data_IF_167661087205
#
_entry.id   IF_167661087205
#
_cell.length_a   1.000
_cell.length_b   1.000
_cell.length_c   1.000
_cell.angle_alpha   90.00
_cell.angle_beta   90.00
_cell.angle_gamma   90.00
#
_symmetry.space_group_name_H-M   'P 1'
#
loop_
_entity.id
_entity.type
_entity.pdbx_description
1 polymer ?
#
# COMPACT_ATOMS: atom_id res chain seq x y z
N UNK A 1 -5.33 58.43 25.98
CA UNK A 1 -5.29 57.62 24.73
C UNK A 1 -4.43 56.77 24.82
N UNK A 2 -5.10 55.72 25.11
CA UNK A 2 -3.97 54.45 25.18
C UNK A 2 -4.12 53.75 23.25
N UNK A 3 -2.82 54.21 22.62
CA UNK A 3 -2.66 53.57 21.92
C UNK A 3 -2.10 52.23 21.68
N UNK A 4 -2.48 51.29 21.27
CA UNK A 4 -1.60 49.53 21.42
C UNK A 4 -0.54 49.71 19.75
N UNK A 5 0.46 49.45 21.18
CA UNK A 5 1.60 49.34 20.42
C UNK A 5 1.96 48.15 19.37
N UNK A 6 0.72 47.27 19.61
CA UNK A 6 0.81 45.78 18.90
C UNK A 6 1.15 46.28 17.24
N UNK A 7 2.18 46.24 16.81
CA UNK A 7 2.46 45.54 15.55
C UNK A 7 1.29 44.93 14.60
N UNK A 8 0.92 45.44 13.92
CA UNK A 8 -0.15 44.97 12.60
C UNK A 8 0.41 43.60 12.61
N UNK A 9 -0.27 42.96 12.48
CA UNK A 9 -0.49 41.09 11.77
C UNK A 9 -0.13 41.49 10.39
N UNK A 10 0.99 41.22 10.54
CA UNK A 10 2.10 40.68 9.18
C UNK A 10 0.97 40.82 8.11
N UNK A 11 0.46 41.27 7.15
CA UNK A 11 -0.10 41.01 5.90
C UNK A 11 0.69 40.31 5.09
N UNK A 12 0.72 38.93 4.94
CA UNK A 12 1.11 37.82 4.46
C UNK A 12 2.44 38.38 4.16
N UNK A 13 3.46 37.93 4.69
CA UNK A 13 5.01 38.35 4.19
C UNK A 13 4.80 37.07 2.65
N UNK A 14 4.81 37.23 1.60
CA UNK A 14 4.86 36.53 0.68
C UNK A 14 6.58 36.03 0.48
N UNK A 15 6.64 34.26 1.70
CA UNK A 15 7.32 33.54 1.54
C UNK A 15 8.55 33.82 0.16
N UNK A 16 9.68 34.17 -0.26
CA UNK A 16 10.68 34.73 -1.23
C UNK A 16 10.23 32.91 -1.56
N UNK A 17 9.85 32.11 -2.58
CA UNK A 17 9.90 30.70 -3.14
C UNK A 17 10.59 31.19 -3.95
N UNK A 18 12.11 29.96 -3.51
CA UNK A 18 12.78 30.09 -4.94
C UNK A 18 12.46 29.71 -6.26
N UNK A 19 13.10 30.71 -6.92
CA UNK A 19 13.07 30.50 -8.80
C UNK A 19 12.51 28.55 -8.83
N UNK A 20 11.71 28.35 -9.67
CA UNK A 20 11.53 27.08 -9.92
C UNK A 20 12.72 26.61 -10.82
N UNK A 21 13.42 25.63 -10.01
CA UNK A 21 14.11 25.19 -11.13
C UNK A 21 13.63 24.58 -12.33
N UNK A 22 14.41 24.78 -13.34
CA UNK A 22 14.27 24.69 -14.89
C UNK A 22 14.93 23.32 -14.61
N UNK A 23 13.78 22.26 -14.91
CA UNK A 23 12.74 21.02 -15.03
C UNK A 23 12.32 20.69 -16.00
N UNK A 24 13.02 19.84 -17.02
CA UNK A 24 12.64 19.39 -17.99
C UNK A 24 10.95 18.89 -17.62
N UNK A 25 9.89 19.71 -18.41
CA UNK A 25 8.42 19.55 -17.81
C UNK A 25 8.19 18.21 -17.65
N UNK A 26 8.50 17.64 -18.25
CA UNK A 26 7.89 15.78 -18.04
C UNK A 26 8.07 15.13 -17.21
N UNK A 27 9.20 15.51 -16.31
CA UNK A 27 9.92 15.52 -14.56
C UNK A 27 8.91 16.34 -13.95
N UNK A 28 8.39 17.25 -13.85
CA UNK A 28 7.65 18.18 -13.55
C UNK A 28 6.41 17.63 -12.50
N UNK A 29 5.48 18.19 -11.75
CA UNK A 29 4.83 17.80 -10.86
C UNK A 29 3.35 17.83 -11.66
N UNK A 30 3.55 18.48 -12.58
CA UNK A 30 2.59 19.04 -13.42
C UNK A 30 2.15 17.95 -14.46
N UNK A 31 3.11 16.73 -14.45
CA UNK A 31 2.79 15.67 -15.79
C UNK A 31 2.20 14.79 -14.99
N UNK A 32 1.42 14.90 -14.07
CA UNK A 32 0.40 14.17 -13.36
C UNK A 32 0.95 12.98 -12.63
N UNK A 33 0.04 12.10 -12.41
CA UNK A 33 0.62 10.61 -11.26
C UNK A 33 0.55 9.51 -12.42
N UNK A 34 1.48 8.71 -12.03
CA UNK A 34 1.00 7.30 -12.47
C UNK A 34 -0.04 6.11 -12.11
N UNK A 35 -1.19 6.21 -13.21
CA UNK A 35 -2.23 5.10 -13.17
C UNK A 35 -1.21 3.74 -13.47
N UNK A 36 -1.78 3.05 -12.78
CA UNK A 36 -1.21 1.36 -12.77
C UNK A 36 -2.15 0.24 -13.75
N UNK A 37 -3.36 1.28 -13.57
CA UNK A 37 -4.22 0.09 -14.22
C UNK A 37 -4.12 0.27 -15.61
N UNK A 38 -4.25 1.28 -15.69
CA UNK A 38 -4.38 2.11 -17.39
C UNK A 38 -2.61 1.64 -18.01
N UNK A 39 -1.39 1.97 -17.33
CA UNK A 39 -0.15 1.60 -17.46
C UNK A 39 -0.09 -0.26 -18.09
N UNK A 40 -0.88 -1.13 -17.06
CA UNK A 40 -0.84 -2.22 -17.27
C UNK A 40 -1.83 -2.67 -18.64
N UNK A 41 -2.40 -2.60 -18.91
CA UNK A 41 -3.27 -2.45 -20.08
C UNK A 41 -2.51 -1.63 -21.43
N UNK A 42 -2.30 -0.80 -21.35
CA UNK A 42 -1.49 -0.16 -22.44
C UNK A 42 -0.56 -0.84 -22.84
N UNK A 43 0.51 -1.27 -21.69
CA UNK A 43 1.71 -2.06 -21.93
C UNK A 43 2.10 -3.34 -21.69
N UNK A 44 1.00 -4.01 -21.93
CA UNK A 44 0.39 -5.74 -21.91
C UNK A 44 1.71 -6.66 -22.21
N UNK A 45 1.83 -6.11 -24.05
CA UNK A 45 2.96 -6.85 -24.41
C UNK A 45 4.09 -7.30 -23.98
N UNK A 46 4.49 -5.77 -22.70
CA UNK A 46 5.93 -6.07 -21.84
C UNK A 46 5.72 -7.20 -21.16
N UNK A 47 4.50 -7.44 -20.56
CA UNK A 47 4.38 -8.92 -19.11
C UNK A 47 4.54 -9.67 -20.40
N UNK A 48 3.30 -10.14 -21.56
CA UNK A 48 3.56 -11.31 -22.37
C UNK A 48 4.66 -11.67 -23.05
N UNK A 49 5.37 -10.76 -23.28
CA UNK A 49 6.93 -10.50 -23.51
C UNK A 49 8.13 -11.49 -22.95
N UNK A 50 7.69 -10.96 -21.29
CA UNK A 50 8.85 -11.57 -19.89
C UNK A 50 8.22 -12.81 -19.83
N UNK A 51 7.02 -13.17 -19.99
CA UNK A 51 6.50 -14.52 -19.97
C UNK A 51 7.75 -15.50 -21.20
N UNK A 52 7.39 -14.94 -22.63
CA UNK A 52 8.52 -15.79 -23.51
C UNK A 52 9.66 -15.51 -22.96
N UNK A 53 10.63 -14.80 -22.65
CA UNK A 53 11.56 -14.57 -21.85
C UNK A 53 11.85 -16.07 -21.14
N UNK A 54 10.86 -15.26 -20.03
CA UNK A 54 11.10 -16.97 -19.03
C UNK A 54 10.84 -18.18 -19.53
N UNK A 55 9.98 -18.29 -20.57
CA UNK A 55 10.13 -20.10 -21.06
C UNK A 55 11.28 -20.06 -21.66
N UNK A 56 11.93 -19.21 -22.61
CA UNK A 56 13.05 -19.58 -23.24
C UNK A 56 14.40 -20.01 -21.97
N UNK A 57 14.27 -19.27 -21.09
CA UNK A 57 14.95 -19.71 -20.16
C UNK A 57 15.19 -20.65 -19.26
N UNK A 58 14.14 -21.18 -19.22
CA UNK A 58 13.69 -22.45 -18.35
C UNK A 58 13.96 -23.25 -19.60
N UNK A 59 13.74 -23.41 -20.62
CA UNK A 59 13.83 -24.58 -21.89
C UNK A 59 15.70 -24.60 -21.84
N UNK A 60 16.61 -23.53 -21.79
CA UNK A 60 17.88 -23.54 -21.98
C UNK A 60 18.33 -24.24 -20.86
N UNK A 61 17.55 -23.82 -19.82
CA UNK A 61 18.45 -24.34 -18.35
C UNK A 61 17.79 -26.16 -18.00
N UNK A 62 17.22 -26.82 -18.98
CA UNK A 62 16.64 -27.81 -19.35
C UNK A 62 17.54 -28.66 -20.32
N UNK A 63 18.49 -27.56 -20.98
CA UNK A 63 19.43 -28.05 -22.33
C UNK A 63 21.35 -28.79 -21.34
N UNK A 64 21.15 -29.76 -21.82
CA UNK A 64 22.99 -30.27 -21.24
C UNK A 64 24.38 -29.41 -21.70
N UNK A 65 23.94 -28.68 -22.85
CA UNK A 65 24.93 -28.39 -23.12
C UNK A 65 25.44 -26.94 -22.61
N UNK A 66 25.32 -26.53 -21.94
CA UNK A 66 25.54 -25.32 -20.88
C UNK A 66 26.91 -25.38 -19.88
N UNK A 67 27.71 -24.45 -20.11
CA UNK A 67 29.18 -24.28 -19.56
C UNK A 67 28.53 -24.00 -17.83
N UNK A 68 29.05 -24.01 -16.44
CA UNK A 68 28.83 -23.77 -15.20
C UNK A 68 28.16 -22.48 -14.96
N UNK A 69 29.19 -21.68 -15.74
CA UNK A 69 28.83 -20.30 -15.73
C UNK A 69 27.51 -19.89 -15.93
N UNK A 70 27.48 -19.81 -17.46
CA UNK A 70 26.04 -19.55 -18.13
C UNK A 70 24.96 -20.33 -17.55
N UNK A 71 24.93 -21.82 -17.11
CA UNK A 71 24.01 -21.76 -16.00
C UNK A 71 23.52 -21.20 -15.13
N UNK A 72 24.57 -20.77 -14.07
CA UNK A 72 24.36 -20.18 -12.85
C UNK A 72 23.79 -18.22 -13.24
N UNK A 73 24.39 -18.47 -14.62
CA UNK A 73 23.77 -16.65 -14.91
C UNK A 73 22.46 -16.70 -15.29
N UNK A 74 22.08 -18.14 -16.02
CA UNK A 74 20.49 -18.11 -16.05
C UNK A 74 19.66 -18.19 -14.87
N UNK A 75 20.31 -19.33 -14.03
CA UNK A 75 19.44 -19.13 -12.53
C UNK A 75 19.38 -18.30 -12.13
N UNK A 76 20.24 -16.90 -12.07
CA UNK A 76 20.27 -15.78 -11.25
C UNK A 76 19.12 -14.83 -11.91
N UNK A 77 18.93 -14.63 -13.32
CA UNK A 77 18.07 -14.45 -13.96
C UNK A 77 16.81 -14.74 -14.60
N UNK A 78 16.48 -15.83 -14.11
CA UNK A 78 15.23 -16.63 -13.82
C UNK A 78 14.82 -16.28 -12.16
N UNK A 79 15.53 -16.62 -11.45
CA UNK A 79 15.23 -15.56 -9.44
C UNK A 79 14.67 -13.95 -9.72
N UNK A 80 15.46 -13.24 -10.45
CA UNK A 80 15.25 -11.99 -10.79
C UNK A 80 13.73 -11.57 -11.17
N UNK A 81 13.34 -12.62 -12.58
CA UNK A 81 12.50 -12.24 -12.99
C UNK A 81 11.43 -13.31 -12.23
N UNK A 82 10.64 -14.07 -10.69
CA UNK A 82 10.61 -14.56 -10.00
C UNK A 82 10.07 -13.62 -8.86
N UNK A 83 10.79 -13.18 -8.39
CA UNK A 83 11.24 -11.78 -7.39
C UNK A 83 10.44 -10.50 -8.04
N UNK A 84 10.52 -10.38 -9.01
CA UNK A 84 9.93 -9.26 -9.90
C UNK A 84 8.69 -9.61 -10.00
N UNK A 85 7.76 -10.72 -10.16
CA UNK A 85 6.42 -11.12 -10.49
C UNK A 85 5.83 -10.84 -9.17
N UNK A 86 6.38 -11.87 -7.94
CA UNK A 86 6.00 -11.62 -7.17
C UNK A 86 5.91 -10.12 -6.20
N UNK A 87 6.84 -9.35 -6.20
CA UNK A 87 6.60 -8.16 -6.05
C UNK A 87 5.73 -7.23 -6.55
N UNK A 88 5.68 -7.76 -8.43
CA UNK A 88 4.40 -6.68 -8.62
C UNK A 88 3.01 -7.47 -8.25
N UNK A 89 2.56 -8.94 -8.04
CA UNK A 89 1.63 -9.67 -7.45
C UNK A 89 0.99 -8.43 -6.25
N UNK A 90 2.16 -8.74 -5.31
CA UNK A 90 1.43 -7.95 -4.42
C UNK A 90 1.19 -6.60 -4.36
N UNK A 91 2.08 -5.88 -5.02
CA UNK A 91 1.48 -4.42 -5.12
C UNK A 91 0.39 -4.54 -5.84
N UNK A 92 -0.54 -5.42 -6.62
CA UNK A 92 -1.78 -5.33 -7.40
C UNK A 92 -2.68 -5.98 -6.45
N UNK A 93 -2.55 -7.04 -5.47
CA UNK A 93 -3.08 -7.33 -4.64
C UNK A 93 -3.64 -6.30 -3.52
N UNK A 94 -2.40 -5.59 -3.21
CA UNK A 94 -2.60 -4.25 -2.34
C UNK A 94 -3.60 -3.18 -2.67
N UNK A 95 -3.38 -2.80 -4.03
CA UNK A 95 -3.91 -2.25 -4.58
C UNK A 95 -5.68 -2.27 -4.87
N UNK A 96 -5.68 -3.13 -5.51
CA UNK A 96 -7.44 -4.39 -5.05
C UNK A 96 -8.26 -3.94 -4.14
N UNK A 97 -7.17 -4.49 -3.40
CA UNK A 97 -7.87 -4.70 -1.53
C UNK A 97 -8.00 -3.30 -1.08
N UNK A 98 -7.27 -2.27 -1.27
CA UNK A 98 -7.24 -0.76 -1.41
C UNK A 98 -8.61 -0.10 -1.76
N UNK A 99 -9.19 -0.80 -3.09
CA UNK A 99 -10.05 -0.44 -3.86
C UNK A 99 -11.35 -0.85 -3.26
N UNK A 100 -11.22 -1.66 -3.05
CA UNK A 100 -12.86 -2.89 -2.59
C UNK A 100 -12.93 -2.14 -1.02
N UNK A 101 -11.80 -1.96 0.23
CA UNK A 101 -12.08 -0.96 1.44
C UNK A 101 -12.62 0.26 1.10
N UNK A 102 -12.22 0.93 0.07
CA UNK A 102 -12.88 2.06 -0.57
C UNK A 102 -14.02 1.97 -0.41
N UNK A 103 -14.44 0.80 -1.82
CA UNK A 103 -15.63 1.20 -2.29
C UNK A 103 -17.04 0.52 -1.29
N UNK A 104 -16.53 -0.08 -0.60
CA UNK A 104 -17.17 -0.91 0.82
C UNK A 104 -17.83 0.25 1.90
N UNK A 105 -16.81 1.11 1.85
CA UNK A 105 -16.32 2.22 2.78
C UNK A 105 -17.79 3.27 1.91
N UNK A 106 -17.39 3.44 0.82
CA UNK A 106 -18.58 4.48 0.05
C UNK A 106 -19.96 3.69 0.50
N UNK A 107 -20.04 2.73 0.27
CA UNK A 107 -21.44 1.98 0.48
C UNK A 107 -22.01 2.30 1.92
N UNK A 108 -21.14 2.06 2.77
CA UNK A 108 -21.78 1.90 4.54
C UNK A 108 -21.56 3.63 4.55
N UNK A 109 -21.40 4.36 3.97
CA UNK A 109 -21.23 6.17 4.38
C UNK A 109 -22.79 6.58 3.73
N UNK A 110 -23.53 5.85 2.25
CA UNK A 110 -24.44 5.72 2.29
C UNK A 110 -25.49 5.17 2.97
N UNK A 111 -25.56 4.05 3.44
CA UNK A 111 -26.90 3.55 4.32
C UNK A 111 -26.27 3.52 5.95
N UNK A 112 -25.27 4.34 6.51
CA UNK A 112 -25.45 4.19 8.03
C UNK A 112 -24.84 5.90 7.90
N UNK A 113 -25.20 6.79 8.33
CA UNK A 113 -24.90 7.83 8.72
C UNK A 113 -23.91 7.92 9.94
N UNK A 114 -22.92 7.17 9.67
CA UNK A 114 -21.96 7.08 10.45
C UNK A 114 -20.75 7.89 9.89
N UNK A 115 -19.38 8.26 10.76
CA UNK A 115 -18.18 9.16 10.06
C UNK A 115 -17.66 7.93 9.61
N UNK A 116 -16.92 8.41 7.73
CA UNK A 116 -16.37 6.97 7.48
C UNK A 116 -15.39 6.48 7.95
N UNK A 117 -14.68 5.62 8.20
CA UNK A 117 -13.28 5.28 8.49
C UNK A 117 -12.44 4.13 7.03
N UNK A 118 -11.24 5.00 6.61
CA UNK A 118 -10.58 4.58 6.02
C UNK A 118 -9.64 3.51 6.55
N UNK A 119 -8.68 2.50 6.01
CA UNK A 119 -7.70 1.76 6.33
C UNK A 119 -6.46 2.68 6.13
N UNK A 120 -5.16 2.75 7.02
CA UNK A 120 -4.12 3.07 6.35
C UNK A 120 -3.11 2.01 5.58
N UNK A 121 -2.45 2.63 4.66
CA UNK A 121 -1.79 1.98 4.14
C UNK A 121 -0.57 1.06 4.21
N UNK A 122 0.01 1.12 5.94
CA UNK A 122 0.41 0.13 6.08
C UNK A 122 -0.25 -1.27 6.66
N UNK A 123 -1.43 -1.02 7.31
CA UNK A 123 -3.04 -1.42 7.71
C UNK A 123 -3.19 -2.87 6.17
N UNK A 124 -2.90 -1.97 5.01
CA UNK A 124 -3.40 -2.76 4.00
C UNK A 124 -2.47 -4.08 3.37
N UNK A 125 -0.47 -3.20 3.76
CA UNK A 125 0.16 -4.00 3.23
C UNK A 125 0.52 -5.23 4.16
N UNK A 126 -0.01 -4.57 5.56
CA UNK A 126 0.08 -6.09 6.28
C UNK A 126 -0.92 -6.99 5.91
N UNK A 127 -2.08 -6.46 5.70
CA UNK A 127 -3.23 -8.21 5.48
C UNK A 127 -2.81 -8.38 4.51
N UNK A 128 -2.34 -7.76 3.15
CA UNK A 128 -1.74 -8.60 2.14
C UNK A 128 -0.37 -9.68 2.44
N UNK A 129 0.66 -9.23 3.01
CA UNK A 129 1.50 -9.84 3.29
C UNK A 129 0.83 -11.20 4.38
N UNK A 130 0.36 -11.33 5.26
CA UNK A 130 -0.83 -11.84 5.85
C UNK A 130 -1.45 -12.78 4.71
N UNK A 131 -2.04 -12.28 4.17
CA UNK A 131 -2.50 -13.56 2.89
C UNK A 131 -1.66 -14.23 2.16
N UNK A 132 -0.42 -13.88 1.40
CA UNK A 132 0.67 -14.30 0.65
C UNK A 132 1.29 -15.32 1.25
N UNK A 133 1.66 -14.96 2.84
CA UNK A 133 2.38 -15.92 3.96
C UNK A 133 1.47 -17.00 4.38
N UNK A 134 0.14 -16.84 4.40
CA UNK A 134 -0.59 -17.93 5.38
C UNK A 134 -0.94 -19.01 4.13
N UNK A 135 -0.96 -18.52 2.75
CA UNK A 135 -2.08 -19.02 1.37
C UNK A 135 -3.47 -19.68 2.05
N UNK A 136 -3.51 -18.43 2.82
CA UNK A 136 -4.87 -18.68 3.44
C UNK A 136 -5.98 -17.04 3.65
N UNK A 137 -7.18 -17.74 3.51
CA UNK A 137 -7.70 -16.40 3.28
C UNK A 137 -8.04 -15.00 3.98
N UNK A 138 -8.35 -13.52 3.43
CA UNK A 138 -7.95 -12.55 4.08
C UNK A 138 -8.88 -12.83 5.26
N UNK A 139 -10.30 -13.54 5.29
CA UNK A 139 -11.18 -13.69 6.56
C UNK A 139 -10.33 -14.56 7.44
N UNK A 140 -9.41 -15.04 7.73
CA UNK A 140 -8.56 -15.92 8.84
C UNK A 140 -7.51 -14.64 9.37
N UNK A 141 -7.12 -13.94 8.70
CA UNK A 141 -6.52 -12.75 9.29
C UNK A 141 -6.80 -11.73 9.67
N UNK A 142 -8.21 -11.25 9.00
CA UNK A 142 -8.90 -10.25 9.71
C UNK A 142 -9.70 -11.31 11.28
N UNK A 143 -9.98 -12.25 11.41
CA UNK A 143 -10.46 -13.35 12.63
C UNK A 143 -8.90 -12.64 13.67
N UNK A 144 -7.84 -13.21 13.30
CA UNK A 144 -6.78 -13.33 14.31
C UNK A 144 -6.81 -11.65 14.67
N UNK A 145 -6.75 -10.87 13.94
CA UNK A 145 -6.82 -9.60 14.17
C UNK A 145 -7.27 -9.01 15.52
N UNK A 146 -9.19 -9.04 15.02
CA UNK A 146 -10.11 -9.03 15.71
C UNK A 146 -9.95 -9.57 17.19
N UNK A 147 -9.41 -11.12 17.28
CA UNK A 147 -9.08 -11.45 18.68
C UNK A 147 -8.06 -10.97 19.16
N UNK A 148 -7.07 -10.32 18.76
CA UNK A 148 -6.47 -9.49 19.53
C UNK A 148 -6.50 -8.71 19.77
N UNK A 149 -7.12 -7.77 18.99
CA UNK A 149 -7.64 -6.31 19.57
C UNK A 149 -8.91 -6.61 20.80
N UNK A 150 -9.55 -7.62 20.59
CA UNK A 150 -10.31 -7.79 21.78
C UNK A 150 -9.39 -8.11 23.10
N UNK A 151 -8.76 -8.89 22.83
CA UNK A 151 -7.55 -8.91 24.00
C UNK A 151 -6.77 -8.29 24.41
N UNK A 152 -6.62 -7.15 24.03
CA UNK A 152 -6.01 -5.63 24.37
C UNK A 152 -7.14 -5.27 24.82
N UNK A 153 -7.76 -4.77 24.07
CA UNK A 153 -8.74 -4.30 24.75
C UNK A 153 -9.52 -4.55 26.48
N UNK A 154 -9.56 -6.12 26.72
CA UNK A 154 -9.96 -6.23 27.91
C UNK A 154 -8.52 -5.71 28.81
N UNK A 155 -7.35 -6.52 28.14
CA UNK A 155 -6.11 -5.93 29.24
C UNK A 155 -6.13 -4.70 29.60
N UNK A 156 -6.31 -3.67 28.57
CA UNK A 156 -6.11 -2.23 29.42
C UNK A 156 -7.72 -1.76 29.58
N UNK A 157 -8.30 -2.52 29.84
CA UNK A 157 -9.74 -2.32 30.75
C UNK A 157 -9.26 -1.65 31.97
N UNK A 158 -9.35 -0.42 32.41
CA UNK A 158 -9.11 -0.53 33.69
C UNK A 158 -10.37 -0.33 34.49
N UNK A 159 -10.27 -1.35 35.73
CA UNK A 159 -11.33 -1.94 36.60
C UNK A 159 -11.96 -1.01 36.93
N UNK A 160 -12.81 -0.47 36.79
CA UNK A 160 -13.40 0.78 37.58
C UNK A 160 -14.59 -0.17 38.99
N UNK A 161 -14.16 0.49 39.91
CA UNK A 161 -15.07 0.26 41.33
C UNK A 161 -15.86 0.29 40.86
N UNK A 162 -17.23 -0.58 41.35
CA UNK A 162 -18.58 -0.54 41.12
C UNK A 162 -18.83 0.20 42.64
N UNK A 163 -19.17 1.99 42.42
CA UNK A 163 -19.98 2.07 43.67
C UNK A 163 -21.16 1.96 43.74
N UNK A 164 -20.77 1.24 45.19
CA UNK A 164 -22.35 0.88 45.75
C UNK A 164 -22.78 1.91 46.07
N UNK A 165 -24.12 2.41 45.65
CA UNK A 165 -24.87 3.47 46.26
C UNK A 165 -25.16 2.69 47.43
N UNK A 166 -24.56 3.51 48.58
CA UNK A 166 -24.93 3.21 49.95
C UNK A 166 -26.84 3.48 50.04
N UNK A 167 -27.73 2.47 49.74
CA UNK A 167 -29.07 2.65 50.03
C UNK A 167 -29.20 2.91 51.00
N UNK A 168 -29.50 4.19 51.50
CA UNK A 168 -30.02 5.23 52.77
C UNK A 168 -31.21 4.16 53.96
#
# INVERSE_FOLDING_TARGET
MVVSNRKPFNIFEKKKTAKPIVRDPRFSNLSGTLNPSFFKKAYKFLFDKREEEKGIIEQRLKGKKLTPEERQELKNKLSTYRDTDRMLQRKEEERKLKQELVTQEKKNILQKNKQPFYYSQRKIRKMVNEQMANKGSIKKAVKKEKRVVQRERKRNMIPERRLVADNV
#
